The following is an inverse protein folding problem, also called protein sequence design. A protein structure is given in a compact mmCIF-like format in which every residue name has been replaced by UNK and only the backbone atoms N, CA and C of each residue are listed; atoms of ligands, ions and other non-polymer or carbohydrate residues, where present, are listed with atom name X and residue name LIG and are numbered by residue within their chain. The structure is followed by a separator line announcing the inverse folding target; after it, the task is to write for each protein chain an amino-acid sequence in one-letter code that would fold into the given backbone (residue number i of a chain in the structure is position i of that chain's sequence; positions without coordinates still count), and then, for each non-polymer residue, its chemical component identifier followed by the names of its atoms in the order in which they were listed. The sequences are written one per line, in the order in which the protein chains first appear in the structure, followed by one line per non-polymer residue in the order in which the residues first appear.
data_IF_793139377995
#
_entry.id   IF_793139377995
#
_cell.length_a   1.000
_cell.length_b   1.000
_cell.length_c   1.000
_cell.angle_alpha   90.00
_cell.angle_beta   90.00
_cell.angle_gamma   90.00
#
_symmetry.space_group_name_H-M   'P 1'
#
loop_
_entity.id
_entity.type
_entity.pdbx_description
1 polymer ?
#
# COMPACT_ATOMS: atom_id res chain seq x y z
N UNK A 1 -6.93 32.16 -6.04
CA UNK A 1 -6.90 31.54 -5.40
C UNK A 1 -6.03 30.40 -5.63
N UNK A 2 -5.21 29.18 -6.18
CA UNK A 2 -4.35 28.55 -6.47
C UNK A 2 -5.72 27.02 -6.30
N UNK A 3 -5.93 26.54 -7.67
CA UNK A 3 -6.75 25.39 -7.63
C UNK A 3 -6.17 23.95 -7.38
N UNK A 4 -6.77 23.31 -6.65
CA UNK A 4 -5.87 21.68 -6.64
C UNK A 4 -5.57 21.21 -7.81
N UNK A 5 -4.82 20.69 -7.75
CA UNK A 5 -4.85 19.45 -8.99
C UNK A 5 -5.29 18.07 -8.74
N UNK A 6 -4.96 17.16 -9.50
CA UNK A 6 -5.35 15.82 -9.74
C UNK A 6 -4.99 14.97 -8.58
N UNK A 7 -3.39 15.00 -8.44
CA UNK A 7 -2.91 14.93 -7.01
C UNK A 7 -3.21 15.14 -5.57
N UNK A 8 -3.73 16.27 -5.54
CA UNK A 8 -4.85 16.17 -4.60
C UNK A 8 -6.21 15.41 -3.93
N UNK A 9 -6.52 16.16 -4.88
CA UNK A 9 -7.76 14.96 -5.29
C UNK A 9 -7.58 13.90 -4.66
N UNK A 10 -6.57 12.94 -5.31
CA UNK A 10 -6.11 11.83 -4.95
C UNK A 10 -5.73 11.27 -3.78
N UNK A 11 -4.93 12.64 -3.10
CA UNK A 11 -4.51 12.02 -1.78
C UNK A 11 -5.33 12.20 -0.76
N UNK A 12 -6.72 13.42 -0.88
CA UNK A 12 -7.88 13.37 -0.06
C UNK A 12 -8.84 11.98 -0.32
N UNK A 13 -9.26 11.33 -1.42
CA UNK A 13 -9.89 10.22 -1.55
C UNK A 13 -9.04 9.18 -0.89
N UNK A 14 -7.62 9.31 -0.75
CA UNK A 14 -6.79 8.27 -0.31
C UNK A 14 -7.37 8.45 1.70
N UNK A 15 -7.44 9.44 1.74
CA UNK A 15 -8.01 9.87 3.18
C UNK A 15 -9.20 9.21 3.78
N UNK A 16 -9.74 9.72 2.88
CA UNK A 16 -11.38 9.11 3.39
C UNK A 16 -11.44 7.88 3.29
N UNK A 17 -11.16 7.18 2.10
CA UNK A 17 -11.17 5.99 1.59
C UNK A 17 -10.43 4.95 3.07
N UNK A 18 -9.35 5.21 3.39
CA UNK A 18 -8.55 4.88 4.49
C UNK A 18 -10.01 4.67 6.20
N UNK A 19 -10.63 5.64 6.38
CA UNK A 19 -11.45 6.08 6.97
C UNK A 19 -13.00 4.93 6.86
N UNK A 20 -12.57 4.96 5.54
CA UNK A 20 -14.43 4.03 5.17
C UNK A 20 -13.93 2.66 5.63
N UNK A 21 -12.99 2.43 5.51
CA UNK A 21 -12.30 0.94 5.42
C UNK A 21 -12.42 0.48 6.76
N UNK A 22 -11.76 1.32 7.81
CA UNK A 22 -11.73 1.28 8.92
C UNK A 22 -13.38 1.14 9.65
N UNK A 23 -13.90 2.15 9.17
CA UNK A 23 -15.35 2.17 9.52
C UNK A 23 -16.39 0.91 8.97
N UNK A 24 -15.98 0.30 7.56
CA UNK A 24 -16.86 -0.43 7.34
C UNK A 24 -16.34 -2.29 7.94
N UNK A 25 -15.30 -2.33 8.33
CA UNK A 25 -14.53 -3.18 9.39
C UNK A 25 -15.02 -3.28 10.61
N UNK A 26 -15.19 -2.08 11.12
CA UNK A 26 -15.93 -2.03 12.60
C UNK A 26 -17.46 -2.21 12.47
N UNK A 27 -18.20 -1.51 11.30
CA UNK A 27 -19.65 -2.27 11.83
C UNK A 27 -19.72 -3.41 11.64
N UNK A 28 -18.77 -4.71 11.01
CA UNK A 28 -19.18 -6.02 11.03
C UNK A 28 -18.74 -6.62 12.29
N UNK A 29 -17.28 -5.93 12.96
CA UNK A 29 -17.09 -6.95 14.20
C UNK A 29 -16.83 -6.36 15.25
N UNK A 30 -17.14 -4.84 15.67
CA UNK A 30 -16.88 -3.87 16.82
C UNK A 30 -15.47 -3.67 16.80
N UNK A 31 -14.35 -3.94 16.02
CA UNK A 31 -13.06 -4.11 15.91
C UNK A 31 -12.87 -3.02 14.96
N UNK A 32 -11.62 -2.38 15.21
CA UNK A 32 -10.38 -1.26 14.30
C UNK A 32 -9.62 -1.96 13.68
N UNK A 33 -9.53 -2.87 14.67
CA UNK A 33 -8.20 -3.74 13.79
C UNK A 33 -8.52 -4.91 12.74
N UNK A 34 -8.04 -4.70 11.42
CA UNK A 34 -8.31 -5.94 10.29
C UNK A 34 -7.13 -6.59 10.92
N UNK A 35 -7.77 -8.03 10.13
CA UNK A 35 -6.26 -8.96 10.22
C UNK A 35 -6.09 -8.72 9.03
N UNK A 36 -6.93 -7.84 7.61
CA UNK A 36 -6.57 -8.05 6.22
C UNK A 36 -4.21 -7.84 6.36
N UNK A 37 -3.94 -6.80 6.41
CA UNK A 37 -2.55 -7.32 6.44
C UNK A 37 -2.07 -9.10 6.56
N UNK A 38 -2.73 -9.50 8.07
CA UNK A 38 -2.05 -10.70 8.55
C UNK A 38 -2.54 -11.62 7.25
N UNK A 39 -3.78 -11.48 6.36
CA UNK A 39 -3.94 -12.44 5.96
C UNK A 39 -3.52 -12.68 4.49
N UNK A 40 -3.30 -11.05 4.02
CA UNK A 40 -2.03 -11.03 2.75
C UNK A 40 -0.87 -11.96 2.82
N UNK A 41 -0.56 -11.71 4.25
CA UNK A 41 0.97 -12.68 4.48
C UNK A 41 0.83 -13.84 4.80
N UNK A 42 -0.23 -14.50 5.10
CA UNK A 42 -0.24 -16.02 5.09
C UNK A 42 0.39 -16.73 4.45
N UNK A 43 0.99 -17.56 4.70
CA UNK A 43 2.09 -18.68 3.58
C UNK A 43 1.38 -19.89 3.33
N UNK A 44 0.45 -20.11 4.19
CA UNK A 44 -0.48 -21.40 3.84
C UNK A 44 -1.88 -21.93 4.63
N UNK A 45 -2.80 -23.23 4.32
CA UNK A 45 -4.12 -22.85 4.21
C UNK A 45 -4.43 -22.40 5.78
N UNK A 46 -3.40 -23.34 6.59
CA UNK A 46 -3.38 -22.94 8.25
C UNK A 46 -3.27 -21.87 8.55
N UNK A 47 -2.49 -20.75 8.19
CA UNK A 47 -2.46 -19.32 8.66
C UNK A 47 -3.74 -18.67 8.37
N UNK A 48 -4.30 -19.03 7.12
CA UNK A 48 -5.45 -18.50 6.89
C UNK A 48 -6.89 -18.77 8.09
N UNK A 49 -6.91 -20.42 8.16
CA UNK A 49 -7.76 -20.77 9.25
C UNK A 49 -7.49 -19.88 10.42
N UNK A 50 -5.92 -20.03 11.09
CA UNK A 50 -6.13 -19.22 12.20
C UNK A 50 -6.52 -18.10 12.18
N UNK A 51 -7.06 -16.97 11.22
CA UNK A 51 -6.96 -15.78 11.49
C UNK A 51 -8.83 -15.90 11.44
N UNK A 52 -9.30 -16.86 10.59
CA UNK A 52 -11.10 -16.65 10.39
C UNK A 52 -11.50 -17.60 11.35
N UNK A 53 -11.01 -18.86 11.65
CA UNK A 53 -11.92 -19.93 12.48
C UNK A 53 -11.19 -19.46 14.34
N UNK A 54 -12.15 -19.70 15.53
CA UNK A 54 -11.84 -20.01 16.88
C UNK A 54 -11.40 -21.08 17.13
N UNK A 55 -11.05 -21.07 18.16
CA UNK A 55 -10.68 -22.29 19.09
C UNK A 55 -11.53 -23.50 19.07
N UNK A 56 -13.14 -23.01 19.24
CA UNK A 56 -14.19 -24.15 18.65
C UNK A 56 -14.49 -24.92 17.96
N UNK A 57 -13.30 -24.30 16.66
CA UNK A 57 -13.63 -24.95 15.14
C UNK A 57 -14.97 -23.92 14.51
N UNK A 58 -15.16 -23.04 14.89
CA UNK A 58 -16.31 -22.42 14.50
C UNK A 58 -15.98 -20.60 13.29
N UNK A 59 -16.27 -20.64 12.37
CA UNK A 59 -16.44 -19.69 11.52
C UNK A 59 -16.13 -18.00 12.42
N UNK A 60 -15.45 -17.35 12.50
CA UNK A 60 -15.94 -15.97 12.52
C UNK A 60 -16.11 -14.73 11.41
N UNK A 61 -17.47 -15.42 11.10
CA UNK A 61 -18.40 -15.32 9.90
C UNK A 61 -18.51 -13.42 10.02
N UNK A 62 -18.69 -12.56 11.36
CA UNK A 62 -18.20 -11.15 11.27
C UNK A 62 -17.31 -11.08 10.46
N UNK A 63 -15.80 -11.43 11.21
CA UNK A 63 -14.53 -11.39 10.73
C UNK A 63 -14.57 -11.47 9.12
N UNK A 64 -14.99 -12.61 8.68
CA UNK A 64 -14.82 -12.95 7.05
C UNK A 64 -15.49 -11.45 6.27
N UNK A 65 -16.98 -11.71 6.71
CA UNK A 65 -17.42 -10.37 6.05
C UNK A 65 -16.85 -9.03 6.22
N UNK A 66 -16.06 -8.40 7.61
CA UNK A 66 -16.11 -7.38 7.50
C UNK A 66 -14.67 -7.30 6.49
N UNK A 67 -14.37 -8.20 5.91
CA UNK A 67 -12.59 -8.39 5.40
C UNK A 67 -13.03 -8.26 3.77
N UNK A 68 -14.46 -9.13 3.93
CA UNK A 68 -14.92 -8.62 1.98
C UNK A 68 -15.31 -7.29 1.83
N UNK A 69 -15.84 -6.97 2.78
CA UNK A 69 -16.82 -5.55 2.62
C UNK A 69 -15.15 -4.75 2.20
N UNK A 70 -14.31 -4.82 3.22
CA UNK A 70 -13.29 -4.14 3.34
C UNK A 70 -12.64 -4.11 1.91
N UNK A 71 -12.35 -5.68 1.34
CA UNK A 71 -11.94 -6.36 -0.11
C UNK A 71 -12.43 -4.78 -1.05
N UNK A 72 -13.86 -5.09 -0.99
CA UNK A 72 -14.72 -4.50 -1.73
C UNK A 72 -14.10 -2.79 -1.98
N UNK A 73 -13.70 -2.16 -0.97
CA UNK A 73 -13.40 -0.23 -0.89
C UNK A 73 -11.80 -0.76 -1.24
N UNK A 74 -11.21 -1.65 -1.18
CA UNK A 74 -9.86 -1.54 -1.60
C UNK A 74 -9.82 -1.28 -3.11
N UNK A 75 -10.60 -1.57 -3.50
CA UNK A 75 -10.71 -1.57 -5.33
C UNK A 75 -10.57 0.20 -5.71
N UNK A 76 -11.12 0.93 -4.61
CA UNK A 76 -11.11 2.17 -4.70
C UNK A 76 -9.64 2.89 -4.39
N UNK A 77 -9.64 2.04 -3.27
CA UNK A 77 -8.23 2.21 -2.79
C UNK A 77 -6.99 2.37 -3.58
N UNK A 78 -6.97 1.51 -4.08
CA UNK A 78 -5.98 0.83 -5.35
C UNK A 78 -5.40 1.86 -6.03
N UNK A 79 -6.85 2.21 -6.54
CA UNK A 79 -6.82 3.73 -7.92
C UNK A 79 -6.78 4.90 -7.37
N UNK A 80 -6.89 5.49 -5.98
CA UNK A 80 -7.05 6.25 -5.58
C UNK A 80 -5.05 6.56 -5.56
N UNK A 81 -4.52 5.08 -4.78
CA UNK A 81 -2.82 5.47 -4.01
C UNK A 81 -2.31 5.39 -5.30
N UNK A 82 -2.42 4.51 -6.79
CA UNK A 82 -1.92 4.38 -7.58
C UNK A 82 -1.97 5.99 -8.65
N UNK A 83 -3.03 6.44 -9.10
CA UNK A 83 -3.06 7.53 -8.95
C UNK A 83 -2.25 8.62 -8.67
N UNK A 84 -2.39 8.84 -7.41
CA UNK A 84 -1.79 9.82 -6.54
C UNK A 84 -0.31 9.25 -6.97
N UNK A 85 0.51 8.51 -7.13
CA UNK A 85 1.83 7.96 -7.39
C UNK A 85 2.23 8.42 -8.57
N UNK A 86 1.58 8.16 -9.82
CA UNK A 86 1.34 8.08 -11.23
C UNK A 86 1.56 9.69 -11.61
N UNK A 87 0.61 10.47 -11.04
CA UNK A 87 0.59 12.15 -10.59
C UNK A 87 1.58 12.68 -10.18
N UNK A 88 2.12 12.32 -8.95
CA UNK A 88 3.38 12.50 -8.13
C UNK A 88 4.52 12.50 -9.09
N UNK A 89 4.53 11.29 -9.95
CA UNK A 89 6.28 11.21 -10.99
C UNK A 89 6.24 11.56 -12.02
N UNK A 90 4.73 12.11 -12.65
CA UNK A 90 4.81 12.76 -13.69
C UNK A 90 4.64 14.51 -13.59
N UNK A 91 4.60 14.57 -12.75
CA UNK A 91 4.64 16.11 -12.54
C UNK A 91 6.39 16.20 -12.10
N UNK A 92 6.65 15.50 -11.47
CA UNK A 92 8.58 15.18 -11.16
C UNK A 92 9.53 15.14 -12.24
N UNK A 93 8.74 14.47 -13.30
CA UNK A 93 9.14 13.86 -14.24
C UNK A 93 9.82 14.95 -15.32
N UNK A 94 8.59 16.01 -15.13
CA UNK A 94 8.52 17.21 -16.08
C UNK A 94 8.92 18.27 -15.34
N UNK A 95 9.77 18.33 -14.88
CA UNK A 95 10.12 19.48 -13.40
C UNK A 95 11.90 19.13 -13.43
N UNK A 96 12.04 17.51 -13.33
CA UNK A 96 13.74 17.09 -13.20
C UNK A 96 14.04 16.16 -14.42
N UNK A 97 14.58 17.30 -15.75
CA UNK A 97 14.83 16.73 -17.19
C UNK A 97 15.89 15.96 -17.38
N UNK A 98 17.22 15.85 -16.23
CA UNK A 98 18.34 14.81 -16.32
C UNK A 98 18.11 14.00 -15.33
N UNK A 99 16.75 13.29 -14.95
CA UNK A 99 16.52 11.93 -14.03
C UNK A 99 15.35 12.09 -14.79
N UNK A 100 14.66 12.01 -15.73
CA UNK A 100 13.55 11.53 -15.93
C UNK A 100 13.01 10.39 -16.54
N UNK A 101 14.37 9.78 -17.39
CA UNK A 101 13.64 8.24 -17.06
C UNK A 101 13.32 7.19 -15.71
N UNK A 102 14.24 7.77 -14.69
CA UNK A 102 14.47 7.28 -13.40
C UNK A 102 13.03 7.58 -12.99
N UNK A 103 11.91 8.90 -12.80
CA UNK A 103 10.81 8.40 -12.70
C UNK A 103 9.72 8.02 -13.47
N UNK A 104 10.29 7.56 -14.90
CA UNK A 104 9.50 6.35 -15.97
C UNK A 104 9.37 5.02 -14.73
N UNK A 105 10.07 4.41 -14.36
CA UNK A 105 10.50 3.17 -13.47
C UNK A 105 9.67 3.83 -12.21
N UNK A 106 9.44 4.74 -11.37
CA UNK A 106 8.24 4.90 -10.72
C UNK A 106 6.58 4.75 -11.50
N UNK A 107 6.71 5.18 -12.49
CA UNK A 107 5.15 5.32 -12.65
C UNK A 107 4.70 3.46 -13.30
N UNK A 108 5.97 2.78 -13.40
CA UNK A 108 5.85 1.88 -13.98
C UNK A 108 5.58 0.61 -12.47
N UNK A 109 6.31 1.03 -11.23
CA UNK A 109 6.26 -0.06 -10.54
C UNK A 109 4.90 0.46 -9.99
N UNK A 110 4.83 1.60 -10.16
CA UNK A 110 2.99 2.50 -9.54
C UNK A 110 1.92 1.29 -10.29
N UNK A 111 2.17 1.04 -11.33
CA UNK A 111 1.33 0.34 -12.06
C UNK A 111 1.19 -0.69 -11.91
N UNK A 112 2.74 -1.95 -11.53
CA UNK A 112 2.75 -3.26 -11.07
C UNK A 112 2.25 -3.55 -10.04
N UNK A 113 1.96 -2.26 -8.92
CA UNK A 113 1.38 -2.47 -7.85
C UNK A 113 -0.42 -2.82 -8.12
N UNK A 114 -0.68 -2.04 -8.80
CA UNK A 114 -2.03 -1.52 -8.87
C UNK A 114 -2.22 -3.08 -9.97
N UNK A 115 -1.56 -3.28 -10.98
CA UNK A 115 -2.34 -4.83 -10.98
C UNK A 115 -2.14 -5.80 -10.39
N UNK A 116 -1.19 -5.79 -9.53
CA UNK A 116 -1.05 -6.77 -7.91
C UNK A 116 -2.01 -6.74 -7.50
N UNK A 117 -2.43 -5.86 -7.40
CA UNK A 117 -3.66 -5.48 -6.15
C UNK A 117 -4.88 -5.94 -6.97
N UNK A 118 -5.03 -5.93 -7.81
CA UNK A 118 -6.27 -6.39 -8.14
C UNK A 118 -6.00 -8.10 -7.88
N UNK A 119 -5.28 -8.56 -8.65
CA UNK A 119 -5.26 -10.12 -8.63
C UNK A 119 -5.23 -10.56 -6.87
N UNK A 120 -4.85 -9.48 -6.19
CA UNK A 120 -4.14 -10.43 -5.22
C UNK A 120 -6.26 -9.83 -3.88
N UNK A 121 -6.92 -9.01 -4.27
CA UNK A 121 -8.09 -9.11 -4.06
C UNK A 121 -9.37 -9.93 -4.59
N UNK A 122 -8.80 -10.50 -6.00
CA UNK A 122 -9.21 -11.82 -6.52
C UNK A 122 -9.31 -12.90 -5.99
N UNK A 123 -7.88 -13.37 -5.65
CA UNK A 123 -7.36 -14.35 -4.87
C UNK A 123 -8.26 -14.03 -3.23
N UNK A 124 -8.26 -13.03 -2.48
CA UNK A 124 -9.17 -13.45 -1.09
C UNK A 124 -10.17 -13.46 -1.22
N UNK A 125 -10.88 -12.47 -2.03
CA UNK A 125 -12.44 -12.84 -2.55
C UNK A 125 -12.59 -14.51 -2.58
N UNK A 126 -11.71 -15.58 -3.54
CA UNK A 126 -11.84 -16.65 -3.36
C UNK A 126 -11.91 -17.67 -2.65
N UNK A 127 -10.65 -17.49 -1.76
CA UNK A 127 -10.35 -18.04 -0.35
C UNK A 127 -11.22 -17.72 0.29
N UNK A 128 -11.92 -16.64 0.82
CA UNK A 128 -12.65 -16.41 0.87
C UNK A 128 -14.25 -17.18 1.50
N UNK A 129 -14.47 -17.33 -0.43
CA UNK A 129 -15.60 -18.49 -0.54
C UNK A 129 -15.44 -19.98 0.09
N UNK A 130 -14.34 -20.34 -0.64
CA UNK A 130 -13.79 -21.66 -0.43
C UNK A 130 -14.34 -22.15 1.35
N UNK A 131 -13.32 -20.80 1.76
CA UNK A 131 -12.65 -21.13 3.09
C UNK A 131 -14.58 -21.66 3.60
N UNK A 132 -15.82 -20.57 3.57
CA UNK A 132 -17.01 -21.23 3.73
C UNK A 132 -17.65 -22.08 3.18
N UNK A 133 -17.12 -22.77 2.28
CA UNK A 133 -17.62 -23.50 1.46
C UNK A 133 -16.69 -24.80 2.83
N UNK A 134 -15.87 -24.78 3.47
CA UNK A 134 -15.06 -26.09 3.54
C UNK A 134 -14.28 -26.87 2.69
N UNK A 135 -13.69 -26.20 1.76
CA UNK A 135 -13.02 -27.04 0.60
C UNK A 135 -11.64 -26.24 0.59
N UNK A 136 -10.66 -26.61 0.38
CA UNK A 136 -9.38 -26.50 0.42
C UNK A 136 -9.06 -25.30 -1.14
N UNK A 137 -7.87 -24.26 -0.18
CA UNK A 137 -8.02 -23.27 -0.67
C UNK A 137 -6.08 -23.23 -0.90
N UNK A 138 -5.52 -24.16 -0.85
CA UNK A 138 -4.14 -24.03 -0.75
C UNK A 138 -3.36 -23.24 -1.88
N UNK A 139 -3.96 -23.61 -3.10
CA UNK A 139 -3.16 -23.32 -4.37
C UNK A 139 -3.62 -21.85 -4.14
N UNK A 140 -4.67 -21.17 -3.80
CA UNK A 140 -4.94 -19.85 -4.34
C UNK A 140 -4.06 -18.85 -3.00
N UNK A 141 -3.84 -20.25 -1.84
CA UNK A 141 -2.49 -18.65 -0.79
C UNK A 141 -1.12 -19.26 -1.34
N UNK A 142 -1.20 -20.31 -2.20
CA UNK A 142 0.36 -20.06 -2.85
C UNK A 142 0.65 -18.87 -3.79
N UNK A 143 -1.13 -18.68 -4.30
CA UNK A 143 -0.93 -17.96 -5.53
C UNK A 143 -0.82 -16.32 -4.67
N UNK A 144 -1.38 -16.11 -3.94
CA UNK A 144 -1.76 -15.07 -3.09
C UNK A 144 -0.24 -14.71 -2.42
N UNK A 145 0.50 -15.46 -1.93
CA UNK A 145 1.89 -14.95 -1.50
C UNK A 145 2.46 -14.57 -2.08
N UNK A 146 2.72 -15.19 -3.73
CA UNK A 146 3.27 -14.17 -4.40
C UNK A 146 3.17 -13.17 -4.57
N UNK A 147 1.36 -13.06 -4.94
CA UNK A 147 1.66 -11.63 -5.64
C UNK A 147 1.37 -10.71 -4.58
N UNK A 148 1.15 -10.64 -2.92
CA UNK A 148 1.33 -9.78 -2.54
C UNK A 148 2.76 -9.73 -2.62
N UNK A 149 3.57 -10.47 -2.49
CA UNK A 149 4.92 -9.76 -2.66
C UNK A 149 5.60 -8.96 -3.72
N UNK A 150 5.04 -9.48 -5.04
CA UNK A 150 4.82 -8.10 -6.03
C UNK A 150 4.32 -7.00 -5.76
N UNK A 151 3.29 -6.52 -5.11
CA UNK A 151 2.44 -5.64 -4.84
C UNK A 151 3.63 -4.59 -3.84
N UNK A 152 3.72 -5.14 -3.20
CA UNK A 152 4.41 -4.92 -1.76
C UNK A 152 6.20 -4.16 -1.96
N UNK A 153 6.25 -4.90 -2.84
CA UNK A 153 8.12 -4.71 -3.56
C UNK A 153 7.74 -3.45 -4.54
N UNK A 154 6.66 -3.67 -5.21
CA UNK A 154 6.54 -2.72 -6.57
C UNK A 154 6.62 -1.13 -5.45
N UNK A 155 5.79 -1.28 -4.37
CA UNK A 155 5.33 0.31 -3.79
C UNK A 155 6.47 0.54 -3.00
N UNK A 156 7.50 -0.04 -2.69
CA UNK A 156 8.82 0.05 -1.71
C UNK A 156 9.36 0.43 -3.06
N UNK A 157 9.66 0.07 -4.05
CA UNK A 157 10.22 0.77 -5.64
C UNK A 157 10.32 2.00 -6.13
N UNK A 158 9.00 2.08 -5.69
CA UNK A 158 8.03 3.20 -6.10
C UNK A 158 8.56 4.13 -4.99
N UNK A 159 8.20 4.21 -3.89
CA UNK A 159 9.54 5.30 -2.87
C UNK A 159 10.41 5.66 -2.92
N UNK A 160 11.38 4.08 -2.92
CA UNK A 160 12.58 4.46 -2.98
C UNK A 160 13.02 5.48 -4.14
N UNK A 161 12.41 5.15 -5.88
CA UNK A 161 12.56 6.35 -6.41
C UNK A 161 12.22 7.94 -6.13
N UNK A 162 11.25 7.96 -5.42
CA UNK A 162 11.06 9.17 -5.00
C UNK A 162 11.98 9.41 -3.90
N UNK A 163 12.84 8.93 -3.41
CA UNK A 163 13.35 9.30 -2.23
C UNK A 163 14.69 9.95 -2.73
N UNK A 164 14.94 9.72 -4.58
CA UNK A 164 15.93 10.44 -4.75
C UNK A 164 15.48 11.74 -5.69
N UNK A 165 14.04 12.12 -5.44
CA UNK A 165 13.86 13.21 -5.49
C UNK A 165 14.01 13.92 -4.29
N UNK A 166 13.64 13.76 -3.20
CA UNK A 166 13.44 14.34 -1.61
C UNK A 166 14.94 14.44 -0.99
N UNK A 167 15.86 14.22 -1.42
CA UNK A 167 17.10 14.07 -0.80
C UNK A 167 17.78 15.05 -1.35
N UNK A 168 17.54 16.12 -2.67
CA UNK A 168 18.01 17.31 -3.11
C UNK A 168 17.76 18.49 -1.96
N UNK A 169 16.70 18.68 -0.98
CA UNK A 169 16.13 19.22 -0.40
C UNK A 169 16.87 20.01 0.65
N UNK A 170 16.58 21.17 1.36
CA UNK A 170 16.92 20.73 2.57
C UNK A 170 16.54 19.54 3.60
N UNK A 171 16.71 20.09 4.81
CA UNK A 171 17.16 18.96 6.12
C UNK A 171 15.48 18.53 5.97
N UNK A 172 14.34 18.53 5.89
CA UNK A 172 12.88 18.15 5.50
C UNK A 172 12.92 17.25 4.46
N UNK A 173 13.75 17.55 3.33
CA UNK A 173 13.73 16.87 2.27
C UNK A 173 14.41 15.32 2.86
N UNK A 174 15.72 15.56 2.57
CA UNK A 174 16.46 14.68 3.19
C UNK A 174 15.78 13.55 4.29
N UNK A 175 15.22 14.09 5.01
CA UNK A 175 14.70 13.16 6.18
C UNK A 175 13.11 12.56 5.25
N UNK A 176 12.43 13.14 4.33
CA UNK A 176 11.53 12.72 3.83
C UNK A 176 12.01 11.39 2.51
N UNK A 177 13.45 11.44 2.31
CA UNK A 177 14.00 10.84 1.44
C UNK A 177 14.61 9.19 2.35
N UNK A 178 15.01 9.90 3.00
CA UNK A 178 15.45 8.39 3.74
C UNK A 178 13.91 7.83 4.86
N UNK A 179 13.20 8.33 5.25
CA UNK A 179 11.92 7.89 5.36
C UNK A 179 11.11 6.82 4.13
N UNK A 180 10.95 7.35 3.29
CA UNK A 180 10.64 6.62 1.68
C UNK A 180 11.47 5.70 1.75
N UNK A 181 12.81 5.65 1.41
CA UNK A 181 13.95 4.55 1.43
C UNK A 181 13.73 3.22 2.37
N UNK A 182 13.05 3.42 3.60
CA UNK A 182 13.03 2.36 4.55
C UNK A 182 12.60 1.18 4.01
N UNK A 183 11.16 1.21 3.07
CA UNK A 183 10.82 0.17 2.78
C UNK A 183 11.45 -1.04 2.27
N UNK A 184 12.33 0.08 1.29
CA UNK A 184 13.04 -1.18 0.17
C UNK A 184 14.35 -1.16 1.62
N UNK A 185 14.64 -0.96 2.50
CA UNK A 185 15.82 -1.14 3.06
C UNK A 185 15.39 -2.32 4.00
N UNK A 186 14.34 -2.12 4.58
CA UNK A 186 13.12 -3.28 5.44
C UNK A 186 13.21 -4.31 4.69
N UNK A 187 12.73 -4.58 3.35
CA UNK A 187 12.84 -5.57 2.55
C UNK A 187 14.27 -6.41 2.29
N UNK A 188 15.14 -5.81 1.92
CA UNK A 188 16.80 -6.05 1.67
C UNK A 188 16.81 -6.88 3.36
N UNK A 189 16.52 -6.38 4.31
CA UNK A 189 17.36 -6.23 5.83
C UNK A 189 16.56 -8.00 5.71
N UNK A 190 15.40 -8.31 5.17
CA UNK A 190 14.44 -9.82 5.65
C UNK A 190 15.33 -10.83 5.10
N UNK A 191 16.39 -10.51 4.16
CA UNK A 191 17.37 -11.75 3.78
C UNK A 191 18.56 -12.05 4.60
N UNK A 192 18.83 -10.68 5.62
CA UNK A 192 19.92 -11.43 6.68
C UNK A 192 19.73 -13.08 7.71
N UNK A 193 20.30 -13.47 7.49
CA UNK A 193 19.97 -14.80 8.52
C UNK A 193 20.09 -14.13 10.26
N UNK A 194 18.74 -14.42 11.21
CA UNK A 194 18.55 -13.77 12.26
C UNK A 194 17.75 -12.41 12.08
N UNK A 195 16.99 -12.13 11.65
CA UNK A 195 15.64 -11.08 11.38
C UNK A 195 14.86 -12.39 11.64
N UNK A 196 13.71 -12.10 12.58
CA UNK A 196 12.81 -12.97 12.51
C UNK A 196 11.50 -12.14 11.31
N UNK A 197 10.94 -13.06 10.72
CA UNK A 197 9.84 -12.39 10.07
C UNK A 197 8.80 -11.97 10.43
N UNK A 198 8.57 -12.48 11.55
CA UNK A 198 7.31 -11.70 12.57
C UNK A 198 7.43 -10.45 12.93
N UNK A 199 8.24 -9.73 12.53
CA UNK A 199 8.97 -8.38 12.89
C UNK A 199 9.33 -7.99 11.90
N UNK A 200 9.35 -8.26 10.95
CA UNK A 200 9.77 -7.63 9.36
C UNK A 200 8.41 -7.25 8.57
N UNK A 201 7.16 -7.66 8.67
CA UNK A 201 6.13 -7.68 8.24
C UNK A 201 5.45 -6.49 9.04
N UNK A 202 5.37 -6.11 10.16
CA UNK A 202 4.81 -4.76 10.22
C UNK A 202 5.44 -3.64 10.43
N UNK A 203 6.95 -3.83 10.39
CA UNK A 203 7.68 -2.74 9.82
C UNK A 203 7.67 -2.32 8.53
N UNK A 204 7.82 -3.13 7.71
CA UNK A 204 7.63 -2.82 6.40
C UNK A 204 6.66 -2.04 5.67
N UNK A 205 5.33 -2.91 6.13
CA UNK A 205 4.31 -2.18 5.98
C UNK A 205 3.79 -0.78 6.54
N UNK A 206 4.33 -0.91 7.66
CA UNK A 206 4.28 0.18 8.11
C UNK A 206 5.05 1.71 7.81
N UNK A 207 5.79 1.33 7.44
CA UNK A 207 7.19 2.18 6.59
C UNK A 207 6.75 2.38 5.13
N UNK A 208 5.87 1.46 4.49
CA UNK A 208 4.81 1.67 3.41
C UNK A 208 4.02 3.09 3.35
N UNK A 209 3.50 2.68 4.45
CA UNK A 209 1.94 3.34 5.08
C UNK A 209 3.06 5.38 5.53
N UNK A 210 3.57 5.21 6.02
CA UNK A 210 4.09 6.56 6.11
C UNK A 210 4.88 7.12 5.35
N UNK A 211 5.43 6.33 4.28
CA UNK A 211 5.72 6.81 2.97
C UNK A 211 4.88 7.69 2.04
N UNK A 212 3.81 6.90 2.45
CA UNK A 212 2.26 7.64 1.36
C UNK A 212 1.82 8.83 2.33
N UNK A 213 2.02 8.96 4.03
CA UNK A 213 1.71 9.94 4.60
C UNK A 213 2.71 11.27 3.87
N UNK A 214 3.84 11.19 4.13
CA UNK A 214 4.83 11.83 3.59
C UNK A 214 4.80 12.38 2.16
N UNK A 215 4.09 11.09 1.33
CA UNK A 215 3.95 12.09 -0.35
C UNK A 215 2.61 13.07 -0.11
N UNK A 216 1.86 12.84 0.44
CA UNK A 216 0.36 13.24 0.72
C UNK A 216 0.72 14.83 1.94
N UNK A 217 1.32 14.74 2.26
CA UNK A 217 2.28 16.33 3.03
C UNK A 217 2.82 16.79 1.71
N UNK A 218 4.02 16.40 1.27
CA UNK A 218 4.84 16.69 0.26
C UNK A 218 4.02 17.16 -1.03
N UNK A 219 2.54 16.83 -1.28
CA UNK A 219 1.43 17.13 -2.42
C UNK A 219 1.32 18.73 -2.02
N UNK A 220 1.01 18.58 -0.55
CA UNK A 220 0.45 20.11 -0.34
C UNK A 220 1.79 21.18 0.09
N UNK A 221 3.19 20.96 0.83
CA UNK A 221 3.72 21.82 0.63
C UNK A 221 4.48 22.08 0.25
N UNK A 222 4.96 21.50 -0.92
CA UNK A 222 6.19 21.64 -1.96
C UNK A 222 6.23 22.88 -2.80
N UNK A 223 4.98 23.33 -2.87
CA UNK A 223 5.20 25.20 -3.56
C UNK A 223 5.66 25.90 -2.24
N UNK A 224 6.09 25.52 -1.32
CA UNK A 224 6.32 26.59 -0.06
C UNK A 224 7.65 26.28 0.04
N UNK A 225 7.97 25.55 -0.37
CA UNK A 225 9.28 24.73 -0.30
C UNK A 225 9.91 24.66 -1.54
N UNK A 226 9.65 24.41 -2.86
CA UNK A 226 10.46 24.67 -3.89
C UNK A 226 9.26 25.09 -5.39
N UNK A 227 9.70 26.69 -5.51
CA UNK A 227 8.53 26.92 -7.05
C UNK A 227 8.33 26.14 -8.27
N UNK A 228 9.96 25.36 -8.16
CA UNK A 228 10.10 24.56 -9.39
C UNK A 228 9.01 23.59 -9.61
N UNK A 229 8.72 22.92 -8.55
CA UNK A 229 7.58 21.65 -8.25
C UNK A 229 6.52 22.13 -7.62
N UNK A 230 5.50 22.97 -8.35
CA UNK A 230 4.64 23.07 -7.55
C UNK A 230 3.03 22.72 -8.20
N UNK A 231 2.55 21.68 -7.44
CA UNK A 231 1.57 20.97 -7.58
C UNK A 231 0.39 21.32 -7.90
N UNK A 232 -0.33 22.57 -7.55
CA UNK A 232 -1.00 23.28 -7.80
C UNK A 232 -1.43 23.57 -9.27
N UNK A 233 -2.74 23.73 -10.15
CA UNK A 233 -2.89 23.81 -11.23
C UNK A 233 -2.20 25.92 -11.39
N UNK A 234 -1.58 26.31 -12.39
CA UNK A 234 -1.25 27.14 -12.65
C UNK A 234 -2.33 28.11 -13.64
#
# INVERSE_FOLDING_TARGET
MKRPAAVHYAAFGLILLNILMTYVFYQNTGNLNSPIVEYEFAKNEQDVKNIFIDDDNNFKIDVINGVKDQNIVDYAYMLFYTALLIFAFSKIKKTDTERNKVYVFGIIFSVVALVADIFENILLFRISELLTERVSFSEYVDRLFVITRIKWFSLAFAFFILSFHYIRYNFTGKLFAVISALPIIAAAASFFPGINQEYFIPVFTLGIVIAFVILMIWVFISHKINKKVDFYKI
#
